data_IF_661813206690
#
_entry.id   IF_661813206690
#
_cell.length_a   1.000
_cell.length_b   1.000
_cell.length_c   1.000
_cell.angle_alpha   90.00
_cell.angle_beta   90.00
_cell.angle_gamma   90.00
#
_symmetry.space_group_name_H-M   'P 1'
#
loop_
_entity.id
_entity.type
_entity.pdbx_description
1 polymer ?
#
# COMPACT_ATOMS: atom_id res chain seq x y z
N UNK A 1 3.07 9.78 -79.19
CA UNK A 1 3.02 9.03 -78.13
C UNK A 1 2.05 9.51 -76.58
N UNK A 2 1.36 8.68 -76.49
CA UNK A 2 0.22 8.92 -75.53
C UNK A 2 -0.08 7.13 -74.84
N UNK A 3 0.85 7.10 -73.68
CA UNK A 3 0.51 5.74 -72.71
C UNK A 3 -1.22 6.07 -71.75
N UNK A 4 -1.55 5.09 -72.93
CA UNK A 4 -2.62 3.97 -72.00
C UNK A 4 -2.14 2.97 -70.65
N UNK A 5 -2.25 3.79 -69.66
CA UNK A 5 -2.10 3.01 -68.79
C UNK A 5 -3.60 2.26 -67.83
N UNK A 6 -4.21 1.10 -68.27
CA UNK A 6 -5.20 0.44 -67.64
C UNK A 6 -5.34 0.42 -66.27
N UNK A 7 -6.33 0.32 -65.69
CA UNK A 7 -6.14 0.16 -64.21
C UNK A 7 -5.98 -1.23 -63.87
N UNK A 8 -5.82 -1.84 -62.50
CA UNK A 8 -5.52 -2.99 -61.89
C UNK A 8 -6.96 -3.82 -62.02
N UNK A 9 -6.80 -5.36 -62.05
CA UNK A 9 -7.82 -5.73 -61.94
C UNK A 9 -8.21 -5.91 -60.55
N UNK A 10 -9.42 -5.64 -60.20
CA UNK A 10 -9.56 -6.25 -58.71
C UNK A 10 -9.80 -7.59 -58.72
N UNK A 11 -9.35 -8.27 -57.37
CA UNK A 11 -9.63 -9.82 -57.42
C UNK A 11 -11.15 -9.75 -56.94
N UNK A 12 -11.48 -11.01 -57.64
CA UNK A 12 -13.44 -11.52 -57.93
C UNK A 12 -13.53 -11.89 -56.78
N UNK A 13 -12.92 -11.87 -55.66
CA UNK A 13 -13.90 -11.97 -54.14
C UNK A 13 -14.77 -10.89 -53.38
N UNK A 14 -14.70 -9.70 -53.61
CA UNK A 14 -15.54 -8.41 -53.24
C UNK A 14 -16.97 -8.40 -53.91
N UNK A 15 -17.78 -9.13 -53.23
CA UNK A 15 -19.34 -8.95 -52.96
C UNK A 15 -19.91 -7.76 -52.56
N UNK A 16 -20.97 -7.41 -53.48
CA UNK A 16 -21.40 -6.03 -53.41
C UNK A 16 -22.03 -5.56 -52.04
N UNK A 17 -21.88 -6.66 -51.35
CA UNK A 17 -22.59 -5.96 -49.81
C UNK A 17 -21.89 -5.72 -48.59
N UNK A 18 -20.51 -5.10 -49.16
CA UNK A 18 -19.73 -4.08 -48.20
C UNK A 18 -19.40 -4.90 -46.69
N UNK A 19 -19.42 -6.18 -46.43
CA UNK A 19 -19.68 -6.64 -44.89
C UNK A 19 -18.49 -7.60 -44.95
N UNK A 20 -17.78 -7.72 -44.23
CA UNK A 20 -16.40 -9.00 -44.73
C UNK A 20 -17.30 -9.92 -44.40
N UNK A 21 -16.78 -11.02 -44.82
CA UNK A 21 -17.42 -12.36 -44.34
C UNK A 21 -17.77 -13.00 -42.79
N UNK A 22 -18.58 -13.36 -42.14
CA UNK A 22 -18.13 -13.97 -41.04
C UNK A 22 -17.78 -14.98 -40.14
N UNK A 23 -16.67 -15.14 -41.50
CA UNK A 23 -15.98 -16.87 -41.23
C UNK A 23 -15.07 -16.77 -40.25
N UNK A 24 -14.11 -15.75 -40.05
CA UNK A 24 -13.15 -16.40 -39.28
C UNK A 24 -12.97 -15.96 -37.64
N UNK A 25 -14.13 -15.42 -37.23
CA UNK A 25 -14.24 -15.53 -35.78
C UNK A 25 -14.51 -17.02 -35.17
N UNK A 26 -15.37 -17.65 -36.17
CA UNK A 26 -15.82 -18.97 -35.76
C UNK A 26 -14.58 -20.32 -35.52
N UNK A 27 -13.80 -19.93 -36.67
CA UNK A 27 -12.29 -20.60 -36.22
C UNK A 27 -11.44 -19.94 -35.37
N UNK A 28 -11.49 -18.86 -35.12
CA UNK A 28 -10.28 -17.99 -33.76
C UNK A 28 -11.27 -18.74 -32.67
N UNK A 29 -12.56 -18.71 -32.53
CA UNK A 29 -13.13 -19.31 -31.42
C UNK A 29 -12.42 -20.77 -31.34
N UNK A 30 -12.58 -21.66 -32.29
CA UNK A 30 -12.53 -22.78 -32.27
C UNK A 30 -11.32 -23.12 -31.62
N UNK A 31 -10.15 -22.60 -32.57
CA UNK A 31 -8.85 -22.66 -32.47
C UNK A 31 -8.57 -22.42 -30.71
N UNK A 32 -8.96 -21.61 -30.54
CA UNK A 32 -8.73 -20.84 -28.98
C UNK A 32 -9.31 -21.82 -28.45
N UNK A 33 -10.68 -22.15 -28.22
CA UNK A 33 -10.86 -24.08 -27.01
C UNK A 33 -10.05 -25.19 -27.26
N UNK A 34 -9.53 -25.66 -28.79
CA UNK A 34 -8.64 -26.51 -28.90
C UNK A 34 -6.95 -26.26 -28.02
N UNK A 35 -6.50 -25.02 -27.78
CA UNK A 35 -5.33 -25.12 -27.39
C UNK A 35 -5.42 -24.88 -25.73
N UNK A 36 -7.01 -24.12 -25.01
CA UNK A 36 -6.64 -24.40 -23.84
C UNK A 36 -7.16 -26.17 -22.97
N UNK A 37 -7.99 -27.11 -24.29
CA UNK A 37 -7.92 -28.20 -24.01
C UNK A 37 -6.40 -28.81 -24.12
N UNK A 38 -5.82 -28.81 -25.11
CA UNK A 38 -4.59 -29.19 -24.89
C UNK A 38 -3.54 -28.92 -24.10
N UNK A 39 -3.62 -27.63 -23.24
CA UNK A 39 -3.53 -27.16 -22.11
C UNK A 39 -3.45 -27.93 -20.48
N UNK A 40 -4.91 -28.35 -20.33
CA UNK A 40 -5.29 -29.17 -19.58
C UNK A 40 -5.27 -30.97 -19.29
N UNK A 41 -5.03 -31.07 -21.05
CA UNK A 41 -4.91 -32.10 -20.82
C UNK A 41 -3.00 -32.43 -20.52
N UNK A 42 -2.34 -31.80 -20.84
CA UNK A 42 -1.28 -31.62 -20.68
C UNK A 42 -0.45 -31.63 -19.12
N UNK A 43 -1.27 -30.59 -18.51
CA UNK A 43 -1.02 -30.70 -16.80
C UNK A 43 -1.86 -31.68 -16.42
N UNK A 44 -2.79 -32.22 -16.55
CA UNK A 44 -3.47 -33.69 -16.51
C UNK A 44 -2.82 -34.93 -16.24
N UNK A 45 -1.67 -35.12 -17.47
CA UNK A 45 -0.88 -35.99 -17.60
C UNK A 45 0.25 -35.61 -16.85
N UNK A 46 0.73 -34.75 -16.46
CA UNK A 46 1.97 -34.29 -15.89
C UNK A 46 1.84 -34.30 -13.90
N UNK A 47 0.54 -33.66 -13.72
CA UNK A 47 0.34 -34.32 -12.09
C UNK A 47 -0.25 -35.56 -12.07
N UNK A 48 -0.30 -36.66 -12.47
CA UNK A 48 -0.37 -37.79 -12.47
C UNK A 48 0.98 -38.54 -12.14
N UNK A 49 1.89 -38.47 -12.96
CA UNK A 49 3.01 -38.81 -12.33
C UNK A 49 3.88 -38.69 -11.38
N UNK A 50 3.27 -39.47 -10.29
CA UNK A 50 4.14 -39.40 -8.85
C UNK A 50 5.99 -38.93 -9.44
N UNK A 51 6.74 -38.60 -9.02
CA UNK A 51 8.14 -38.24 -9.20
C UNK A 51 8.81 -39.47 -7.76
N UNK A 52 8.35 -41.00 -9.22
CA UNK A 52 9.54 -42.20 -8.20
C UNK A 52 10.97 -41.75 -8.39
N UNK A 53 11.43 -41.47 -7.15
CA UNK A 53 12.92 -41.29 -7.29
C UNK A 53 13.67 -42.54 -7.04
N UNK A 54 14.16 -42.42 -8.01
CA UNK A 54 15.38 -43.32 -7.97
C UNK A 54 16.31 -42.57 -6.71
N UNK A 55 16.98 -44.02 -6.16
CA UNK A 55 17.62 -43.63 -5.05
C UNK A 55 19.29 -44.34 -5.66
N UNK A 56 19.97 -43.95 -6.12
CA UNK A 56 21.01 -44.39 -6.33
C UNK A 56 21.98 -45.04 -4.78
N UNK A 57 22.68 -46.77 -4.63
CA UNK A 57 22.98 -46.58 -3.55
C UNK A 57 24.72 -45.72 -3.26
N UNK A 58 24.89 -45.28 -2.32
CA UNK A 58 26.81 -44.79 -2.21
C UNK A 58 27.19 -45.74 -0.94
N UNK A 59 27.94 -46.36 -1.71
CA UNK A 59 28.80 -47.16 -0.47
C UNK A 59 29.70 -46.69 0.41
N UNK A 60 30.03 -47.07 1.44
CA UNK A 60 31.11 -46.65 2.56
C UNK A 60 31.27 -45.72 3.35
N UNK A 61 30.79 -45.98 4.65
CA UNK A 61 32.00 -45.42 5.72
C UNK A 61 31.32 -46.54 7.06
N UNK A 62 32.34 -46.49 7.77
CA UNK A 62 32.65 -47.99 8.43
C UNK A 62 31.90 -47.67 10.31
N UNK A 63 31.46 -48.59 10.94
CA UNK A 63 30.91 -48.77 12.11
C UNK A 63 31.80 -48.05 13.30
N UNK A 64 30.97 -47.43 14.72
CA UNK A 64 31.47 -47.49 15.72
C UNK A 64 30.89 -49.10 16.43
N UNK A 65 31.09 -49.09 17.86
CA UNK A 65 31.84 -50.59 18.49
C UNK A 65 30.33 -49.83 19.81
N UNK A 66 29.70 -50.86 19.92
CA UNK A 66 28.80 -51.10 21.14
C UNK A 66 29.69 -50.86 22.46
N UNK A 67 28.88 -50.21 22.97
CA UNK A 67 29.04 -50.54 24.72
C UNK A 67 28.00 -49.63 25.10
N UNK A 68 27.24 -50.50 26.81
CA UNK A 68 25.95 -50.90 27.22
C UNK A 68 25.35 -50.20 28.09
N UNK A 69 24.07 -49.88 28.24
CA UNK A 69 22.97 -50.26 29.70
C UNK A 69 22.66 -48.92 30.25
N UNK A 70 21.89 -48.54 30.51
CA UNK A 70 21.26 -48.79 31.88
C UNK A 70 19.66 -47.63 31.38
N UNK A 71 18.40 -48.70 31.62
CA UNK A 71 17.32 -48.23 31.79
C UNK A 71 17.06 -48.15 32.97
N UNK A 72 16.48 -46.73 33.01
CA UNK A 72 15.86 -46.65 34.84
C UNK A 72 14.53 -45.93 34.75
N UNK A 73 13.51 -47.11 34.91
CA UNK A 73 12.25 -46.52 35.37
C UNK A 73 11.81 -45.67 36.52
N UNK A 74 11.52 -44.27 35.88
CA UNK A 74 11.31 -43.44 36.93
C UNK A 74 9.72 -43.14 36.76
N UNK A 75 9.20 -43.14 38.32
CA UNK A 75 7.76 -43.10 38.09
C UNK A 75 6.78 -42.21 38.07
N UNK A 76 5.60 -42.25 37.89
CA UNK A 76 4.39 -41.19 37.29
C UNK A 76 3.89 -40.98 38.96
N UNK A 77 4.17 -39.20 38.76
CA UNK A 77 3.15 -38.86 39.87
C UNK A 77 2.26 -38.01 39.41
N UNK A 78 1.38 -38.21 40.11
CA UNK A 78 -0.40 -38.12 39.77
C UNK A 78 -0.28 -36.60 40.25
N UNK A 79 -1.48 -36.10 40.03
CA UNK A 79 -1.82 -34.76 40.28
C UNK A 79 -2.45 -34.16 41.27
N UNK A 80 -1.82 -33.04 41.76
CA UNK A 80 -2.07 -32.10 43.11
C UNK A 80 -3.13 -31.63 43.14
N UNK A 81 -4.19 -32.13 43.99
CA UNK A 81 -5.54 -30.76 44.14
C UNK A 81 -4.92 -29.43 44.88
N UNK A 82 -5.59 -28.18 44.29
CA UNK A 82 -5.71 -27.62 45.23
C UNK A 82 -5.92 -26.85 46.66
N UNK A 83 -5.62 -26.26 47.34
CA UNK A 83 -6.02 -26.00 48.19
C UNK A 83 -7.78 -25.19 48.71
N UNK A 84 -8.51 -25.05 49.34
CA UNK A 84 -9.82 -24.14 49.32
C UNK A 84 -9.57 -22.86 49.56
N UNK A 85 -10.14 -22.14 48.94
CA UNK A 85 -10.86 -20.60 49.08
C UNK A 85 -11.35 -20.64 50.67
N UNK A 86 -11.00 -19.60 51.51
CA UNK A 86 -10.82 -18.94 52.60
C UNK A 86 -12.27 -17.93 52.10
N UNK A 87 -13.93 -17.84 52.74
CA UNK A 87 -14.67 -16.53 52.71
C UNK A 87 -13.90 -15.47 53.28
N UNK A 88 -14.62 -14.32 53.10
CA UNK A 88 -14.41 -13.46 53.29
C UNK A 88 -15.10 -12.91 55.12
N UNK A 89 -14.77 -12.48 56.18
CA UNK A 89 -15.61 -11.93 56.98
C UNK A 89 -15.82 -10.30 57.09
N UNK A 90 -16.33 -10.03 57.31
CA UNK A 90 -17.12 -8.89 57.62
C UNK A 90 -16.04 -7.51 57.99
N UNK A 91 -16.30 -6.31 57.24
CA UNK A 91 -15.83 -5.20 57.37
C UNK A 91 -16.07 -4.30 59.43
N UNK A 92 -15.26 -4.37 59.64
CA UNK A 92 -15.70 -3.74 60.66
C UNK A 92 -15.00 -1.89 60.57
N UNK A 93 -15.70 -0.93 60.72
CA UNK A 93 -15.37 0.42 60.53
C UNK A 93 -14.52 1.00 62.09
N UNK A 94 -13.16 1.78 61.40
CA UNK A 94 -12.18 2.23 62.25
C UNK A 94 -11.52 3.24 61.45
N UNK A 95 -12.15 4.53 62.13
CA UNK A 95 -11.64 5.92 61.65
C UNK A 95 -10.05 6.27 62.41
N UNK A 96 -9.28 6.40 62.36
CA UNK A 96 -7.86 7.45 62.51
C UNK A 96 -7.49 8.26 61.16
N UNK A 97 -7.43 9.46 61.34
CA UNK A 97 -6.67 10.79 60.58
C UNK A 97 -5.19 10.50 60.52
N UNK A 98 -4.67 10.81 59.12
CA UNK A 98 -3.59 11.51 59.11
C UNK A 98 -3.22 12.26 57.76
N UNK A 99 -2.51 13.40 58.29
CA UNK A 99 -2.18 14.30 57.09
C UNK A 99 -1.38 13.80 56.37
N UNK A 100 -2.10 14.22 54.36
CA UNK A 100 -1.20 14.51 53.54
C UNK A 100 -1.38 15.40 52.56
N UNK A 101 -1.12 16.96 52.66
CA UNK A 101 -0.34 17.41 51.10
C UNK A 101 -1.20 16.59 49.69
N UNK A 102 -2.36 17.17 49.07
CA UNK A 102 -2.41 17.96 47.57
C UNK A 102 -1.15 18.15 46.92
N UNK A 103 -0.80 18.06 45.98
CA UNK A 103 0.24 18.38 44.62
C UNK A 103 -1.04 19.17 43.86
N UNK A 104 -1.10 20.50 44.22
CA UNK A 104 -1.49 21.50 43.29
C UNK A 104 -0.41 21.36 41.89
N UNK A 105 -1.61 20.95 40.86
CA UNK A 105 -0.67 21.13 39.28
C UNK A 105 -0.89 23.08 38.87
N UNK A 106 0.05 23.57 39.18
CA UNK A 106 -0.07 25.12 38.38
C UNK A 106 -0.02 25.12 36.89
N UNK A 107 -0.90 25.19 36.21
CA UNK A 107 -1.06 25.61 35.07
C UNK A 107 -0.26 27.10 34.52
N UNK A 108 1.27 27.19 34.52
CA UNK A 108 1.71 28.38 34.04
C UNK A 108 1.23 28.48 32.16
N UNK A 109 0.84 29.31 32.45
CA UNK A 109 0.29 30.23 31.13
C UNK A 109 1.70 30.90 30.49
N UNK A 110 1.96 31.30 29.14
CA UNK A 110 3.28 32.08 28.33
C UNK A 110 4.82 31.67 28.61
N UNK A 111 5.17 31.14 27.50
CA UNK A 111 6.25 31.61 26.64
C UNK A 111 5.79 31.32 25.20
N UNK A 112 5.24 31.99 24.48
CA UNK A 112 5.30 32.05 23.66
C UNK A 112 6.78 33.47 23.13
N UNK A 113 7.58 32.81 21.93
CA UNK A 113 8.30 33.45 21.35
C UNK A 113 9.81 32.62 21.56
N UNK A 114 9.70 32.06 20.10
CA UNK A 114 11.57 31.16 19.76
C UNK A 114 11.02 30.68 18.42
N UNK A 115 11.10 31.23 17.28
CA UNK A 115 11.20 30.35 15.80
C UNK A 115 12.66 29.48 15.53
N UNK A 116 12.12 28.42 15.74
CA UNK A 116 13.27 27.35 15.68
C UNK A 116 13.28 26.99 13.85
N UNK A 117 14.24 27.60 12.98
CA UNK A 117 14.40 27.70 12.24
C UNK A 117 14.60 25.98 11.34
N UNK A 118 13.75 26.10 9.93
CA UNK A 118 13.84 24.90 9.05
C UNK A 118 15.58 24.75 8.74
N UNK A 119 15.58 23.29 9.35
CA UNK A 119 16.89 22.95 9.14
C UNK A 119 16.86 21.95 7.66
N UNK A 120 17.32 22.73 6.63
CA UNK A 120 17.48 22.13 5.12
C UNK A 120 18.01 20.91 4.87
N UNK A 121 17.19 20.25 4.32
CA UNK A 121 17.23 18.37 3.86
C UNK A 121 19.14 18.25 3.39
N UNK A 122 19.77 19.05 3.54
CA UNK A 122 21.29 18.89 3.04
C UNK A 122 21.60 17.75 4.23
N UNK A 123 21.34 18.10 5.24
CA UNK A 123 22.23 17.20 6.46
C UNK A 123 21.68 16.13 7.19
N UNK A 124 20.13 15.78 6.25
CA UNK A 124 19.73 13.87 6.29
C UNK A 124 20.63 12.90 5.55
N UNK A 125 21.36 13.26 4.88
CA UNK A 125 22.04 12.75 4.03
C UNK A 125 23.67 12.43 4.18
N UNK A 126 24.33 13.30 5.11
CA UNK A 126 25.51 13.96 5.07
C UNK A 126 26.69 12.07 5.39
N UNK A 127 27.95 11.67 4.95
CA UNK A 127 28.29 10.67 4.64
C UNK A 127 28.48 9.55 5.75
N UNK A 128 27.61 9.89 7.05
CA UNK A 128 28.01 8.91 8.19
C UNK A 128 26.48 8.00 7.95
N UNK A 129 26.60 6.62 7.35
CA UNK A 129 24.92 5.92 7.70
C UNK A 129 24.63 5.54 9.10
N UNK A 130 25.18 5.87 9.96
CA UNK A 130 24.32 6.20 11.33
C UNK A 130 24.01 7.45 11.57
N UNK A 131 24.00 8.51 10.76
CA UNK A 131 23.04 9.87 11.53
C UNK A 131 21.95 9.89 10.19
N UNK A 132 21.03 8.99 10.82
CA UNK A 132 19.76 9.25 9.96
C UNK A 132 18.99 10.38 10.92
N UNK A 133 19.24 11.51 10.14
CA UNK A 133 18.40 12.80 10.44
C UNK A 133 17.03 12.28 10.58
N UNK A 134 15.96 12.30 11.48
CA UNK A 134 14.88 12.38 11.59
C UNK A 134 13.75 13.07 11.51
N UNK A 135 13.50 13.45 10.08
CA UNK A 135 13.09 14.55 9.95
C UNK A 135 11.42 14.90 10.41
N UNK A 136 11.71 15.87 11.48
CA UNK A 136 10.69 16.55 12.36
C UNK A 136 9.98 17.14 11.32
N UNK A 137 9.02 16.26 10.39
CA UNK A 137 8.11 16.92 9.63
C UNK A 137 6.97 17.93 10.17
N UNK A 138 6.61 19.35 10.97
CA UNK A 138 5.56 19.72 11.63
C UNK A 138 4.48 19.18 10.89
N UNK A 139 3.69 18.32 11.13
CA UNK A 139 2.14 18.15 11.07
C UNK A 139 1.36 19.83 10.36
N UNK A 140 1.17 20.68 9.54
CA UNK A 140 0.50 21.62 9.31
C UNK A 140 -0.65 21.52 9.55
N UNK A 141 -1.23 22.61 10.63
CA UNK A 141 -2.35 22.84 10.91
C UNK A 141 -3.39 22.86 9.54
N UNK A 142 -3.92 21.91 9.27
CA UNK A 142 -5.02 21.91 7.83
C UNK A 142 -5.98 22.70 7.76
N UNK A 143 -5.79 24.19 6.82
CA UNK A 143 -6.68 24.75 7.25
C UNK A 143 -7.93 24.22 6.38
N UNK A 144 -9.20 24.87 7.10
CA UNK A 144 -10.62 23.96 6.48
C UNK A 144 -10.69 24.49 4.99
N UNK A 145 -10.71 23.10 4.31
CA UNK A 145 -11.03 23.52 2.76
C UNK A 145 -12.48 22.59 2.56
N UNK A 146 -12.97 23.65 2.29
CA UNK A 146 -14.66 23.46 1.50
C UNK A 146 -14.22 24.18 0.21
N UNK A 147 -13.72 23.90 -0.88
CA UNK A 147 -14.16 24.13 -2.28
C UNK A 147 -14.73 22.94 -2.44
N UNK A 148 -16.50 22.63 -3.16
CA UNK A 148 -16.92 22.21 -3.45
C UNK A 148 -15.88 21.16 -4.91
N UNK A 149 -16.17 20.01 -4.83
CA UNK A 149 -15.22 19.36 -6.01
C UNK A 149 -16.10 19.46 -7.15
N UNK A 150 -16.60 20.79 -7.67
CA UNK A 150 -16.92 21.44 -8.61
C UNK A 150 -16.31 21.40 -10.30
N UNK A 151 -15.93 20.31 -10.81
CA UNK A 151 -15.61 20.16 -11.93
C UNK A 151 -15.24 21.02 -12.65
N UNK A 152 -13.42 21.17 -12.79
CA UNK A 152 -12.42 21.64 -13.86
C UNK A 152 -11.74 20.05 -14.40
N UNK A 153 -11.94 18.94 -13.76
CA UNK A 153 -11.46 18.16 -13.98
C UNK A 153 -11.66 17.18 -15.41
N UNK A 154 -12.16 16.97 -16.44
CA UNK A 154 -12.80 16.05 -17.04
C UNK A 154 -11.60 16.85 -18.41
N UNK A 155 -11.28 18.12 -17.94
CA UNK A 155 -10.19 18.78 -19.31
C UNK A 155 -8.54 18.52 -18.90
N UNK A 156 -8.39 18.40 -17.72
CA UNK A 156 -7.30 18.08 -17.10
C UNK A 156 -6.86 16.61 -17.45
N UNK A 157 -7.86 15.94 -17.05
CA UNK A 157 -7.58 14.20 -17.78
C UNK A 157 -7.44 14.51 -19.32
N UNK A 158 -8.17 14.92 -19.99
CA UNK A 158 -7.84 14.88 -21.44
C UNK A 158 -6.24 15.40 -21.49
N UNK A 159 -5.96 16.55 -21.29
CA UNK A 159 -5.02 17.08 -21.20
C UNK A 159 -3.60 16.33 -20.89
N UNK A 160 -3.65 16.02 -19.72
CA UNK A 160 -2.41 15.15 -18.97
C UNK A 160 -2.74 13.47 -19.01
N UNK A 161 -3.85 12.81 -19.73
CA UNK A 161 -3.85 11.68 -20.19
C UNK A 161 -3.39 11.76 -22.12
N UNK A 162 -3.12 12.35 -22.17
CA UNK A 162 -2.67 12.42 -23.84
C UNK A 162 -1.04 12.45 -24.00
N UNK A 163 -0.44 11.01 -23.65
CA UNK A 163 0.04 10.66 -24.47
C UNK A 163 -0.82 10.04 -26.06
N UNK A 164 -1.21 10.54 -26.77
CA UNK A 164 -1.52 10.59 -28.21
C UNK A 164 -2.67 9.07 -28.11
N UNK A 165 -3.98 9.49 -27.72
CA UNK A 165 -5.14 8.99 -28.18
C UNK A 165 -6.04 8.16 -27.14
N UNK A 166 -6.18 7.58 -26.16
CA UNK A 166 -7.08 6.86 -25.40
C UNK A 166 -7.17 7.78 -24.34
N UNK A 167 -8.52 8.01 -23.97
CA UNK A 167 -9.01 7.89 -22.59
C UNK A 167 -9.73 9.57 -22.31
N UNK A 168 -10.93 9.76 -22.57
CA UNK A 168 -11.51 10.84 -22.23
C UNK A 168 -12.79 10.51 -21.98
N UNK A 169 -13.62 9.59 -22.68
CA UNK A 169 -15.06 9.24 -22.39
C UNK A 169 -15.33 7.98 -21.42
N UNK A 170 -14.31 7.01 -21.06
CA UNK A 170 -14.16 6.58 -20.21
C UNK A 170 -13.27 6.17 -18.84
N UNK A 171 -13.08 7.94 -18.48
CA UNK A 171 -12.79 8.45 -17.56
C UNK A 171 -13.43 9.11 -16.64
N UNK A 172 -14.23 9.81 -17.74
CA UNK A 172 -15.64 11.07 -16.92
C UNK A 172 -16.29 9.38 -16.41
N UNK A 173 -16.88 8.39 -17.22
CA UNK A 173 -17.77 7.93 -17.06
C UNK A 173 -17.86 6.99 -15.82
N UNK A 174 -16.06 6.77 -15.78
CA UNK A 174 -15.36 5.68 -14.31
C UNK A 174 -15.59 6.90 -13.19
N UNK A 175 -15.54 7.63 -13.58
CA UNK A 175 -15.57 8.61 -12.26
C UNK A 175 -17.20 8.71 -11.46
N UNK A 176 -18.26 8.92 -12.23
CA UNK A 176 -19.31 8.96 -12.07
C UNK A 176 -19.87 7.64 -11.56
N UNK A 177 -19.72 6.22 -12.02
CA UNK A 177 -19.51 5.07 -11.42
C UNK A 177 -18.55 5.21 -10.55
N UNK A 178 -17.47 5.13 -10.54
CA UNK A 178 -17.02 5.84 -9.17
C UNK A 178 -17.80 5.99 -7.85
N UNK A 179 -18.23 7.12 -8.16
CA UNK A 179 -19.18 8.63 -7.34
C UNK A 179 -20.43 7.09 -6.47
N UNK A 180 -20.66 6.95 -7.60
CA UNK A 180 -22.32 5.73 -8.03
C UNK A 180 -22.26 4.41 -7.37
N UNK A 181 -21.10 3.60 -6.84
CA UNK A 181 -20.32 2.75 -6.27
C UNK A 181 -20.53 3.28 -4.56
N UNK A 182 -20.76 4.11 -4.47
CA UNK A 182 -20.78 5.08 -3.04
C UNK A 182 -19.21 4.45 -2.12
N UNK A 183 -18.18 4.92 -2.75
CA UNK A 183 -16.48 4.29 -2.08
C UNK A 183 -16.47 5.57 -0.38
N UNK A 184 -15.80 4.57 0.36
CA UNK A 184 -15.58 5.65 1.71
C UNK A 184 -15.37 6.75 1.09
N UNK A 185 -16.10 7.64 2.39
CA UNK A 185 -15.44 9.21 2.08
C UNK A 185 -14.62 9.20 3.92
N UNK A 186 -13.98 10.48 3.78
CA UNK A 186 -12.87 10.39 5.10
C UNK A 186 -13.16 11.83 5.04
N UNK A 187 -13.90 12.50 4.98
CA UNK A 187 -13.95 14.35 5.27
C UNK A 187 -13.66 14.63 6.85
N UNK A 188 -13.62 13.65 7.26
CA UNK A 188 -13.61 14.26 8.56
C UNK A 188 -12.29 14.33 9.81
N UNK A 189 -11.66 13.33 8.92
CA UNK A 189 -9.95 13.36 8.79
C UNK A 189 -10.11 11.67 10.02
N UNK A 190 -10.83 11.23 9.79
CA UNK A 190 -10.30 9.71 10.99
C UNK A 190 -9.19 9.09 10.84
N UNK A 191 -8.79 9.10 12.12
CA UNK A 191 -7.44 8.55 11.85
C UNK A 191 -7.31 6.72 10.70
N UNK A 192 -5.96 6.83 9.86
CA UNK A 192 -5.39 5.45 10.04
C UNK A 192 -4.74 4.85 10.42
N UNK A 193 -4.97 3.42 11.36
CA UNK A 193 -4.59 2.55 12.47
C UNK A 193 -3.16 1.71 11.27
N UNK A 194 -2.22 2.27 11.82
CA UNK A 194 -0.77 1.36 11.61
C UNK A 194 -0.72 0.01 12.71
N UNK A 195 -0.51 -0.93 12.38
CA UNK A 195 0.15 -2.13 13.04
C UNK A 195 1.08 -2.47 12.43
N UNK A 196 2.45 -2.18 13.24
CA UNK A 196 4.11 -2.77 12.70
C UNK A 196 3.87 -4.02 12.33
N UNK A 197 4.49 -5.12 12.29
CA UNK A 197 4.36 -6.50 12.12
C UNK A 197 6.08 -6.95 11.80
N UNK A 198 6.47 -7.14 12.98
CA UNK A 198 8.00 -7.36 12.78
C UNK A 198 9.19 -6.60 14.17
N UNK A 199 10.14 -6.29 13.33
CA UNK A 199 11.12 -5.50 14.63
C UNK A 199 11.97 -4.63 13.34
N UNK A 200 11.90 -3.10 13.24
CA UNK A 200 12.59 -2.33 12.54
C UNK A 200 13.36 -1.80 13.59
N UNK A 201 14.88 -1.92 12.89
CA UNK A 201 16.14 -1.33 13.28
C UNK A 201 16.19 0.26 12.95
N UNK A 202 17.22 0.97 13.90
CA UNK A 202 17.04 2.63 13.68
C UNK A 202 16.81 3.11 12.64
N UNK A 203 17.20 2.78 11.49
CA UNK A 203 17.73 3.15 9.75
C UNK A 203 16.21 2.77 9.61
N UNK A 204 15.22 1.78 9.98
CA UNK A 204 13.92 1.60 9.40
C UNK A 204 13.06 2.16 9.94
N UNK A 205 13.40 2.36 11.22
CA UNK A 205 12.30 3.04 11.72
C UNK A 205 12.24 4.92 11.22
N UNK A 206 13.50 5.28 11.05
CA UNK A 206 13.49 6.93 9.90
C UNK A 206 12.75 6.41 9.16
N UNK A 207 13.10 5.51 8.12
CA UNK A 207 11.81 5.40 6.98
C UNK A 207 10.73 4.93 7.12
N UNK A 208 10.28 4.71 8.29
CA UNK A 208 8.99 4.39 8.61
C UNK A 208 8.25 5.56 8.99
N UNK A 209 8.82 6.80 9.63
CA UNK A 209 8.88 7.55 10.21
C UNK A 209 8.32 8.68 8.81
N UNK A 210 9.21 8.54 8.07
CA UNK A 210 9.10 9.33 6.68
C UNK A 210 7.62 8.41 5.74
N UNK A 211 7.63 7.31 5.38
CA UNK A 211 6.04 6.66 5.45
C UNK A 211 5.09 7.16 6.00
N UNK A 212 5.22 7.31 7.15
CA UNK A 212 3.96 7.92 7.83
C UNK A 212 3.50 8.74 7.70
N UNK A 213 4.62 9.90 7.78
CA UNK A 213 4.09 11.11 7.15
C UNK A 213 3.90 11.32 5.76
N UNK A 214 4.45 10.71 5.14
CA UNK A 214 3.99 10.92 3.99
C UNK A 214 2.60 10.12 3.43
N UNK A 215 1.74 9.47 3.97
CA UNK A 215 0.37 8.84 4.20
C UNK A 215 -0.45 9.87 4.65
N UNK A 216 -0.11 10.30 6.10
CA UNK A 216 -1.03 11.69 6.77
C UNK A 216 -1.13 12.44 5.73
N UNK A 217 -0.33 12.89 4.90
CA UNK A 217 -0.10 14.06 3.88
C UNK A 217 -0.95 13.29 2.91
N UNK A 218 -0.66 11.96 2.37
CA UNK A 218 -1.35 11.94 1.04
C UNK A 218 -2.96 11.05 1.36
N UNK A 219 -2.87 10.69 2.89
CA UNK A 219 -4.43 10.53 2.53
C UNK A 219 -5.41 11.49 3.58
N UNK A 220 -4.63 13.25 3.99
CA UNK A 220 -5.22 13.96 4.52
C UNK A 220 -5.64 13.87 6.05
N UNK A 221 -5.34 12.68 6.83
CA UNK A 221 -5.58 12.17 7.51
C UNK A 221 -4.54 11.56 8.77
N UNK A 222 -4.69 11.65 9.95
CA UNK A 222 -3.71 11.81 11.15
C UNK A 222 -3.34 10.44 10.88
N UNK A 223 -2.30 9.20 11.00
CA UNK A 223 -1.80 7.81 10.96
C UNK A 223 -1.30 7.63 12.48
N UNK A 224 -1.79 7.09 12.80
CA UNK A 224 -1.26 6.29 14.73
C UNK A 224 -1.02 5.18 14.44
N UNK A 225 0.67 5.08 14.95
CA UNK A 225 0.48 3.49 15.43
C UNK A 225 -0.28 3.08 16.29
N UNK A 226 -0.92 2.42 16.21
CA UNK A 226 -1.43 1.56 17.65
C UNK A 226 -1.24 0.59 17.95
N UNK A 227 -0.34 -0.65 17.03
CA UNK A 227 0.58 -1.82 17.93
C UNK A 227 1.72 -2.00 16.71
N UNK A 228 2.52 -2.65 17.53
CA UNK A 228 3.53 -3.37 17.26
C UNK A 228 3.57 -4.59 17.66
N UNK A 229 3.91 -5.50 16.79
CA UNK A 229 3.87 -7.19 17.01
C UNK A 229 5.41 -7.78 16.33
N UNK A 230 6.29 -8.38 17.49
CA UNK A 230 6.92 -9.02 17.02
C UNK A 230 6.86 -10.20 16.36
N UNK A 231 7.62 -10.99 15.41
CA UNK A 231 7.50 -12.01 14.97
C UNK A 231 7.48 -13.38 15.42
N UNK A 232 7.53 -13.33 16.61
CA UNK A 232 7.66 -14.01 17.64
C UNK A 232 6.24 -14.49 18.44
N UNK A 233 5.39 -13.13 18.30
CA UNK A 233 3.76 -13.35 18.60
C UNK A 233 3.19 -13.46 17.73
N UNK A 234 3.21 -13.89 16.57
CA UNK A 234 2.68 -14.30 15.86
C UNK A 234 1.92 -15.48 15.87
N UNK A 235 0.72 -15.66 15.70
CA UNK A 235 0.17 -16.99 16.03
C UNK A 235 0.99 -18.50 15.12
N UNK A 236 1.17 -19.51 15.27
CA UNK A 236 1.61 -20.60 14.90
C UNK A 236 0.66 -20.97 13.35
N UNK A 237 1.95 -20.77 12.47
CA UNK A 237 1.76 -21.21 10.83
C UNK A 237 1.40 -19.23 10.39
N UNK A 238 1.58 -18.31 10.97
CA UNK A 238 1.08 -16.78 10.28
C UNK A 238 2.58 -16.64 9.41
N UNK A 239 3.28 -17.56 9.95
CA UNK A 239 5.04 -17.23 9.44
C UNK A 239 4.54 -18.97 8.48
N UNK A 240 5.51 -18.36 7.50
CA UNK A 240 6.13 -19.56 6.79
C UNK A 240 7.16 -19.53 5.72
N UNK A 241 8.15 -20.28 6.17
CA UNK A 241 9.20 -20.83 5.73
C UNK A 241 9.32 -20.97 3.71
N UNK A 242 9.65 -19.95 3.27
CA UNK A 242 9.76 -19.72 1.42
C UNK A 242 11.03 -20.33 0.67
N UNK A 243 10.99 -21.28 -0.35
CA UNK A 243 12.25 -21.42 -1.30
C UNK A 243 13.19 -22.14 -0.59
N UNK A 244 14.54 -22.54 -1.46
CA UNK A 244 15.32 -22.96 -0.74
C UNK A 244 16.52 -21.90 0.43
N UNK A 245 16.32 -21.24 0.00
CA UNK A 245 17.29 -19.61 0.69
C UNK A 245 16.21 -19.51 2.25
N UNK A 246 15.37 -20.34 2.66
CA UNK A 246 14.38 -20.36 3.95
C UNK A 246 14.04 -18.81 4.31
N UNK A 247 13.74 -17.86 3.37
CA UNK A 247 12.74 -16.98 3.53
C UNK A 247 11.57 -17.08 4.30
N UNK A 248 11.26 -15.75 5.90
CA UNK A 248 10.36 -15.83 5.68
C UNK A 248 9.35 -14.91 5.43
N UNK A 249 7.52 -15.38 5.18
CA UNK A 249 6.32 -14.62 4.47
C UNK A 249 5.45 -14.88 5.23
N UNK A 250 5.01 -13.89 5.47
CA UNK A 250 3.52 -13.95 6.37
C UNK A 250 2.17 -14.61 5.48
N UNK A 251 1.44 -15.42 6.19
CA UNK A 251 -0.02 -15.58 5.88
C UNK A 251 -0.66 -14.27 5.78
N UNK A 252 -1.53 -14.01 4.28
CA UNK A 252 -2.06 -12.81 4.60
C UNK A 252 -3.50 -13.06 5.30
N UNK A 253 -3.80 -14.01 5.33
CA UNK A 253 -5.04 -14.17 5.70
C UNK A 253 -4.79 -13.55 7.44
N UNK A 254 -4.59 -14.72 8.38
CA UNK A 254 -3.91 -13.73 9.55
C UNK A 254 -3.44 -12.86 9.65
N UNK A 255 -2.73 -12.11 9.19
CA UNK A 255 -2.55 -10.53 9.33
C UNK A 255 -3.74 -9.86 9.17
N UNK A 256 -4.65 -10.28 8.04
CA UNK A 256 -5.83 -9.43 8.77
C UNK A 256 -6.84 -9.57 9.60
N UNK A 257 -6.95 -10.43 10.35
CA UNK A 257 -6.88 -11.12 11.33
C UNK A 257 -6.90 -10.17 12.50
N UNK A 258 -5.43 -10.20 12.62
CA UNK A 258 -5.25 -9.17 13.04
C UNK A 258 -5.53 -7.92 13.30
N UNK A 259 -5.33 -7.60 12.04
CA UNK A 259 -6.34 -5.99 11.73
C UNK A 259 -7.17 -5.94 12.55
N UNK A 260 -8.20 -6.89 12.64
CA UNK A 260 -9.90 -7.14 13.16
C UNK A 260 -9.99 -6.45 14.52
N UNK A 261 -9.12 -7.00 15.20
CA UNK A 261 -8.82 -6.90 16.66
C UNK A 261 -9.13 -5.89 17.16
N UNK A 262 -9.50 -4.66 17.14
CA UNK A 262 -9.09 -2.82 17.41
C UNK A 262 -10.48 -3.25 18.92
N UNK A 263 -10.14 -2.87 20.16
CA UNK A 263 -11.52 -1.89 20.96
C UNK A 263 -11.39 -0.82 20.55
N UNK A 264 -12.38 0.08 20.40
CA UNK A 264 -12.92 1.34 20.51
C UNK A 264 -13.35 1.94 19.10
N UNK A 265 -13.85 3.43 19.13
CA UNK A 265 -14.13 3.86 18.21
C UNK A 265 -13.30 3.47 16.25
N UNK A 266 -13.74 3.15 15.77
CA UNK A 266 -13.42 2.65 14.65
C UNK A 266 -12.13 3.34 13.72
N UNK A 267 -10.99 3.47 13.05
CA UNK A 267 -10.50 4.10 12.39
C UNK A 267 -11.20 3.98 11.25
N UNK A 268 -10.50 5.36 10.25
CA UNK A 268 -11.27 5.22 8.55
C UNK A 268 -10.67 4.01 8.48
N UNK A 269 -9.76 3.53 8.76
CA UNK A 269 -8.94 2.01 8.27
C UNK A 269 -7.74 1.91 8.66
N UNK A 270 -7.53 0.37 8.93
CA UNK A 270 -6.37 0.08 8.77
C UNK A 270 -5.31 -0.47 8.04
N UNK A 271 -3.79 -0.24 8.45
CA UNK A 271 -3.06 -0.92 7.65
C UNK A 271 -1.70 -1.62 8.40
N UNK A 272 -1.63 -2.28 8.06
CA UNK A 272 -0.74 -3.41 8.03
C UNK A 272 0.65 -2.80 7.68
N UNK A 273 2.13 -2.63 8.20
CA UNK A 273 3.60 -2.51 8.04
C UNK A 273 4.13 -3.83 8.22
N UNK A 274 4.05 -4.87 7.60
CA UNK A 274 4.85 -5.65 7.82
C UNK A 274 6.79 -5.94 7.17
N UNK A 275 7.78 -6.44 8.33
CA UNK A 275 9.13 -6.16 7.70
C UNK A 275 9.46 -7.68 6.95
N UNK A 276 8.71 -8.42 7.21
CA UNK A 276 8.18 -9.75 5.93
C UNK A 276 7.41 -9.83 5.00
N UNK A 277 7.61 -10.24 3.55
CA UNK A 277 6.69 -10.27 2.67
C UNK A 277 5.61 -11.25 3.01
N UNK A 278 4.45 -10.64 2.53
CA UNK A 278 3.35 -11.90 2.49
C UNK A 278 3.07 -12.53 1.45
N UNK A 279 2.60 -14.21 1.71
CA UNK A 279 2.06 -14.95 0.73
C UNK A 279 1.08 -15.21 1.00
N UNK A 280 0.23 -14.85 -0.04
CA UNK A 280 -1.17 -14.99 -0.38
C UNK A 280 -2.01 -16.38 0.05
N UNK A 281 -1.33 -16.63 -1.21
CA UNK A 281 -1.22 -18.74 -0.95
C UNK A 281 0.01 -19.13 -1.34
N UNK A 282 -0.03 -19.98 -1.17
CA UNK A 282 1.34 -21.39 -1.30
C UNK A 282 1.83 -20.89 -3.09
N UNK A 283 0.96 -20.67 -4.23
CA UNK A 283 1.11 -20.59 -5.14
C UNK A 283 1.68 -19.28 -6.04
N UNK A 284 1.72 -18.03 -5.14
CA UNK A 284 1.93 -16.41 -5.15
C UNK A 284 3.70 -16.76 -4.46
N UNK A 285 4.72 -16.02 -5.80
CA UNK A 285 5.76 -16.23 -5.65
C UNK A 285 6.34 -14.50 -4.15
N UNK A 286 5.31 -13.24 -4.33
CA UNK A 286 5.70 -12.75 -3.10
C UNK A 286 4.86 -11.04 -3.84
N UNK A 287 4.13 -11.11 -2.95
CA UNK A 287 3.12 -9.06 -2.76
C UNK A 287 4.09 -8.14 -2.23
N UNK A 288 3.52 -7.10 -2.79
CA UNK A 288 4.42 -5.66 -2.24
C UNK A 288 2.79 -4.90 -1.72
N UNK A 289 1.77 -5.94 -1.46
CA UNK A 289 0.81 -4.84 -1.04
C UNK A 289 -0.44 -6.05 -1.33
N UNK A 290 -1.19 -6.10 -0.31
CA UNK A 290 -2.54 -7.03 -0.71
C UNK A 290 -3.89 -6.13 -0.55
N UNK A 291 -4.86 -5.73 -1.17
CA UNK A 291 -5.87 -5.24 -0.56
C UNK A 291 -6.80 -6.09 -0.36
N UNK A 292 -7.87 -6.13 0.17
CA UNK A 292 -9.11 -7.09 0.93
C UNK A 292 -10.13 -6.29 0.23
N UNK A 293 -11.40 -7.03 0.26
CA UNK A 293 -12.33 -6.79 0.19
C UNK A 293 -13.05 -6.80 0.98
N UNK A 294 -13.55 -5.95 2.01
CA UNK A 294 -13.82 -5.82 3.57
C UNK A 294 -13.99 -4.25 4.03
N UNK A 295 -14.49 -4.11 4.92
CA UNK A 295 -15.14 -3.05 5.99
C UNK A 295 -13.98 -2.05 6.12
N UNK A 296 -12.59 -1.97 5.65
CA UNK A 296 -11.50 -1.18 5.77
C UNK A 296 -10.47 -1.44 6.48
N UNK A 297 -10.20 -2.87 6.08
CA UNK A 297 -8.58 -3.13 6.32
C UNK A 297 -8.07 -3.26 4.72
N UNK A 298 -6.39 -2.50 5.20
CA UNK A 298 -5.49 -2.37 4.26
C UNK A 298 -4.35 -3.32 4.29
N UNK A 299 -3.70 -3.78 3.65
CA UNK A 299 -1.75 -4.50 3.78
C UNK A 299 -0.56 -3.77 2.94
N UNK A 300 -0.41 -2.85 3.54
CA UNK A 300 0.93 -2.65 3.32
C UNK A 300 2.04 -3.43 3.74
N UNK A 301 2.62 -3.79 2.52
CA UNK A 301 4.30 -4.40 2.90
C UNK A 301 5.21 -3.82 3.27
N UNK A 302 5.76 -4.05 3.74
CA UNK A 302 7.31 -3.08 3.84
C UNK A 302 8.68 -4.26 3.83
N UNK A 303 9.01 -4.35 2.32
CA UNK A 303 10.57 -5.32 2.41
C UNK A 303 11.44 -4.43 1.96
N UNK A 304 11.89 -3.16 2.46
CA UNK A 304 13.58 -2.65 1.61
C UNK A 304 14.25 -3.76 1.63
N UNK A 305 14.45 -4.50 0.83
CA UNK A 305 15.92 -5.43 0.66
C UNK A 305 16.42 -4.07 0.39
N UNK A 306 17.61 -4.40 1.36
CA UNK A 306 18.56 -3.01 1.66
C UNK A 306 19.24 -2.63 2.65
N UNK A 307 19.30 -3.44 3.40
CA UNK A 307 20.26 -3.29 4.59
C UNK A 307 21.80 -2.86 3.89
N UNK A 308 21.66 -2.12 2.98
CA UNK A 308 23.24 -1.87 2.09
C UNK A 308 22.86 -0.95 0.87
N UNK A 309 21.67 -0.25 0.90
CA UNK A 309 21.41 0.87 0.13
C UNK A 309 22.88 1.95 0.58
N UNK A 310 23.60 2.10 -0.11
CA UNK A 310 25.20 2.82 0.04
C UNK A 310 25.26 3.64 -0.65
N UNK A 311 23.89 4.26 -1.18
CA UNK A 311 24.36 5.53 -2.46
C UNK A 311 22.85 6.60 -1.99
N UNK A 312 23.26 7.44 -2.67
CA UNK A 312 21.52 8.34 -2.44
C UNK A 312 20.82 7.85 -3.37
N UNK A 313 21.24 7.81 -4.68
CA UNK A 313 19.90 7.20 -5.32
C UNK A 313 19.28 5.86 -5.01
N UNK A 314 20.09 4.46 -4.66
CA UNK A 314 19.47 3.44 -4.01
C UNK A 314 18.32 4.18 -2.63
N UNK A 315 18.74 4.76 -1.89
CA UNK A 315 18.18 5.41 -1.23
C UNK A 315 16.99 6.23 -1.51
N UNK A 316 17.09 6.91 -2.63
CA UNK A 316 15.85 7.67 -3.37
C UNK A 316 14.71 6.17 -4.03
N UNK A 317 15.23 5.41 -4.74
CA UNK A 317 14.58 4.46 -4.91
C UNK A 317 13.90 3.44 -4.06
N UNK A 318 14.62 3.62 -2.94
CA UNK A 318 13.87 2.41 -1.77
C UNK A 318 12.76 3.48 -1.53
N UNK A 319 13.03 5.26 -1.18
CA UNK A 319 12.02 5.64 -0.62
C UNK A 319 11.00 5.43 -1.72
N UNK A 320 10.71 5.57 -3.02
CA UNK A 320 9.55 5.49 -3.87
C UNK A 320 9.18 3.93 -4.34
N UNK A 321 9.85 3.30 -3.89
CA UNK A 321 9.38 1.89 -3.82
C UNK A 321 8.34 1.60 -2.58
N UNK A 322 8.74 2.18 -1.35
CA UNK A 322 8.15 2.00 -0.09
C UNK A 322 6.53 2.97 -0.13
N UNK A 323 7.14 4.60 -0.80
CA UNK A 323 6.11 5.00 -1.08
C UNK A 323 4.73 4.30 -1.72
N UNK A 324 4.69 4.15 -3.14
CA UNK A 324 4.40 3.14 -3.93
C UNK A 324 3.84 2.44 -3.75
N UNK A 325 3.83 1.55 -2.95
CA UNK A 325 3.96 -0.03 -2.18
C UNK A 325 2.92 0.86 -0.96
N UNK A 326 3.13 1.79 0.10
CA UNK A 326 1.93 2.52 0.69
C UNK A 326 0.96 2.85 0.12
N UNK A 327 1.03 3.68 -0.42
CA UNK A 327 0.19 4.10 -1.50
C UNK A 327 -1.30 3.72 -2.15
N UNK A 328 -0.31 2.29 -2.78
CA UNK A 328 -1.82 1.47 -2.92
C UNK A 328 -2.35 0.65 -2.02
N UNK A 329 -1.51 0.40 -1.15
CA UNK A 329 -2.18 -1.11 0.25
C UNK A 329 -3.01 0.32 0.86
N UNK A 330 -2.54 1.36 0.91
CA UNK A 330 -3.37 2.03 1.58
C UNK A 330 -4.52 2.90 0.65
N UNK A 331 -4.51 3.18 -0.25
CA UNK A 331 -5.52 3.87 -1.40
C UNK A 331 -6.93 2.67 -1.40
N UNK A 332 -6.60 1.69 -1.21
CA UNK A 332 -7.44 0.35 -0.96
C UNK A 332 -8.74 0.66 0.05
N UNK A 333 -8.26 1.03 0.98
CA UNK A 333 -9.22 1.37 2.13
C UNK A 333 -9.92 2.63 1.51
N UNK A 334 -9.86 3.24 0.06
CA UNK A 334 -10.82 4.56 -0.10
C UNK A 334 -11.41 3.68 -1.42
N UNK A 335 -11.38 2.61 -1.59
CA UNK A 335 -11.90 1.61 -2.69
C UNK A 335 -11.60 2.13 -4.02
N UNK A 336 -9.93 2.56 -4.00
CA UNK A 336 -9.58 3.00 -5.21
C UNK A 336 -8.83 1.64 -5.76
N UNK A 337 -9.38 1.66 -6.94
CA UNK A 337 -9.40 -0.09 -7.78
C UNK A 337 -7.40 0.11 -8.11
N UNK A 338 -6.73 -0.69 -8.93
CA UNK A 338 -5.51 -0.43 -9.04
C UNK A 338 -5.31 0.15 -10.70
N UNK A 339 -4.71 0.84 -11.20
CA UNK A 339 -4.84 1.78 -12.21
C UNK A 339 -4.17 1.04 -13.22
N UNK A 340 -4.96 1.34 -14.74
CA UNK A 340 -3.87 0.73 -16.06
C UNK A 340 -3.04 1.95 -16.36
N UNK A 341 -3.34 2.88 -15.55
CA UNK A 341 -2.27 3.79 -16.55
C UNK A 341 -1.26 3.88 -16.07
N UNK A 342 0.00 4.11 -16.84
CA UNK A 342 1.60 3.74 -16.94
C UNK A 342 1.78 5.12 -16.44
N UNK A 343 2.66 5.71 -15.02
CA UNK A 343 3.14 6.26 -14.32
C UNK A 343 2.62 6.91 -13.06
N UNK A 344 1.61 5.93 -13.06
CA UNK A 344 0.57 5.99 -11.83
C UNK A 344 0.78 5.16 -10.57
N UNK A 345 1.25 5.69 -9.23
CA UNK A 345 1.32 4.80 -8.24
C UNK A 345 0.66 3.93 -7.59
N UNK A 346 -0.94 3.73 -8.61
CA UNK A 346 -2.16 3.03 -8.44
C UNK A 346 -1.81 2.21 -9.34
N UNK A 347 -1.24 2.07 -10.19
CA UNK A 347 -0.40 0.83 -11.06
C UNK A 347 0.44 -0.58 -10.71
N UNK A 348 -0.04 -1.32 -10.97
CA UNK A 348 0.51 -2.65 -10.26
C UNK A 348 2.10 -3.05 -10.40
N UNK A 349 2.59 -3.98 -10.23
CA UNK A 349 3.87 -4.14 -10.61
C UNK A 349 4.47 -4.16 -11.18
N UNK A 350 3.99 -3.42 -12.57
CA UNK A 350 5.12 -3.00 -13.10
C UNK A 350 5.79 -1.79 -12.96
N UNK A 351 5.25 -1.10 -12.46
CA UNK A 351 5.25 0.40 -11.90
C UNK A 351 6.11 0.66 -11.05
N UNK A 352 7.02 -0.25 -10.21
CA UNK A 352 6.77 -0.48 -8.82
C UNK A 352 7.58 0.92 -8.27
N UNK A 353 8.15 1.99 -8.73
CA UNK A 353 8.64 3.00 -8.80
C UNK A 353 7.88 4.43 -8.72
N UNK A 354 6.83 4.15 -8.86
CA UNK A 354 5.97 5.33 -9.16
C UNK A 354 4.98 5.83 -7.68
N UNK A 355 5.52 7.52 -7.63
CA UNK A 355 4.61 7.97 -6.47
C UNK A 355 3.51 9.07 -6.49
N UNK A 356 3.40 9.07 -7.88
CA UNK A 356 2.56 10.23 -8.64
C UNK A 356 0.78 9.24 -8.56
N UNK A 357 -0.02 10.42 -8.24
CA UNK A 357 -1.62 9.45 -8.67
C UNK A 357 -1.62 10.51 -10.28
N UNK A 358 -2.50 9.44 -11.03
CA UNK A 358 -2.79 9.85 -12.48
C UNK A 358 -3.95 10.99 -12.17
N UNK A 359 -4.12 11.98 -13.24
CA UNK A 359 -5.41 12.91 -12.49
C UNK A 359 -6.95 12.30 -12.43
N UNK A 360 -7.11 11.19 -13.22
CA UNK A 360 -8.14 10.11 -12.60
C UNK A 360 -8.45 9.90 -11.19
N UNK A 361 -7.11 9.35 -10.60
CA UNK A 361 -6.77 8.70 -9.35
C UNK A 361 -7.52 9.93 -8.54
N UNK A 362 -6.08 10.70 -8.65
CA UNK A 362 -6.31 12.28 -7.79
C UNK A 362 -7.40 12.25 -7.61
N UNK A 363 -8.32 12.81 -8.82
CA UNK A 363 -9.73 12.92 -8.38
C UNK A 363 -11.12 12.31 -7.66
N UNK A 364 -10.63 11.29 -7.79
CA UNK A 364 -11.65 9.89 -6.69
C UNK A 364 -10.92 10.26 -5.37
N UNK A 365 -9.59 10.37 -5.36
CA UNK A 365 -8.51 10.71 -3.86
C UNK A 365 -9.54 11.87 -2.95
N UNK A 366 -9.24 12.72 -3.97
CA UNK A 366 -9.18 13.99 -3.40
C UNK A 366 -11.13 14.20 -3.46
N UNK A 367 -11.94 13.92 -4.03
CA UNK A 367 -13.39 13.20 -3.30
C UNK A 367 -13.57 12.67 -2.47
N UNK A 368 -12.58 11.74 -2.46
CA UNK A 368 -13.13 10.79 -0.76
C UNK A 368 -12.17 11.44 0.23
N UNK A 369 -11.06 12.13 0.25
CA UNK A 369 -11.16 13.34 1.35
C UNK A 369 -11.20 14.43 1.51
N UNK A 370 -12.69 14.98 0.26
CA UNK A 370 -13.07 16.20 0.56
C UNK A 370 -12.08 17.77 0.71
N UNK A 371 -10.88 17.02 -0.04
CA UNK A 371 -10.30 18.34 0.05
C UNK A 371 -10.16 18.64 -1.53
N UNK A 372 -9.36 20.24 -1.72
CA UNK A 372 -9.40 20.35 -3.31
C UNK A 372 -7.90 20.20 -3.39
N UNK A 373 -7.43 19.64 -4.82
CA UNK A 373 -6.92 19.52 -5.42
C UNK A 373 -5.41 20.25 -5.48
N UNK A 374 -5.87 21.04 -5.37
CA UNK A 374 -4.81 22.36 -5.40
C UNK A 374 -3.73 22.39 -4.28
N UNK A 375 -4.55 22.36 -3.13
CA UNK A 375 -4.44 21.85 -1.69
C UNK A 375 -3.74 20.63 -1.32
N UNK A 376 -4.13 19.73 -2.22
CA UNK A 376 -3.47 18.29 -2.15
C UNK A 376 -2.07 18.55 -2.80
N UNK A 377 -2.09 18.84 -3.99
CA UNK A 377 -0.75 18.94 -4.85
C UNK A 377 0.39 19.84 -4.24
N UNK A 378 -0.28 20.75 -3.71
CA UNK A 378 1.39 22.31 -2.58
C UNK A 378 1.30 20.76 -1.83
N UNK A 379 0.77 20.41 -0.97
CA UNK A 379 1.08 19.36 0.31
C UNK A 379 2.01 18.22 -0.43
N UNK A 380 1.67 17.42 -1.01
CA UNK A 380 2.77 16.61 -2.13
C UNK A 380 4.03 17.15 -3.22
N UNK A 381 3.65 18.16 -3.42
CA UNK A 381 5.15 18.92 -3.89
C UNK A 381 6.37 18.98 -2.95
N UNK A 382 5.63 20.25 -1.60
CA UNK A 382 6.15 20.46 -0.30
C UNK A 382 7.00 19.00 0.82
N UNK A 383 6.36 17.86 0.38
CA UNK A 383 6.84 17.07 1.33
C UNK A 383 7.38 15.87 0.59
N UNK A 384 7.76 15.86 -1.10
CA UNK A 384 8.63 15.08 -2.15
C UNK A 384 10.01 16.25 -2.14
N UNK A 385 9.81 17.38 -1.66
CA UNK A 385 10.63 18.49 -2.20
C UNK A 385 11.59 18.23 -0.53
N UNK A 386 10.86 18.01 0.29
CA UNK A 386 11.99 17.88 1.75
C UNK A 386 12.87 16.37 1.91
N UNK A 387 11.73 15.68 1.08
CA UNK A 387 12.29 13.84 1.35
C UNK A 387 13.77 14.03 0.32
N UNK A 388 13.59 14.85 -0.62
CA UNK A 388 14.94 15.04 -1.97
C UNK A 388 14.27 14.05 -3.19
N UNK A 389 12.65 13.92 -3.37
CA UNK A 389 12.15 13.58 -4.89
C UNK A 389 11.79 14.50 -5.31
N UNK A 390 12.96 15.05 -5.90
CA UNK A 390 12.64 16.43 -6.80
C UNK A 390 12.23 16.10 -7.91
N UNK A 391 12.38 14.92 -8.39
CA UNK A 391 11.41 15.04 -9.99
C UNK A 391 9.86 14.92 -10.09
N UNK A 392 9.59 14.20 -8.66
CA UNK A 392 8.54 13.77 -8.62
C UNK A 392 7.52 14.97 -7.88
N UNK A 393 8.58 15.89 -6.89
CA UNK A 393 7.79 17.13 -6.74
C UNK A 393 7.99 18.37 -7.91
N UNK A 394 8.77 18.36 -9.09
CA UNK A 394 8.12 18.94 -9.70
C UNK A 394 7.18 18.25 -10.66
N UNK A 395 7.13 17.18 -11.14
CA UNK A 395 6.02 17.10 -11.64
C UNK A 395 4.44 17.65 -10.62
N UNK A 396 4.38 17.62 -9.91
CA UNK A 396 3.25 17.93 -8.95
C UNK A 396 2.73 19.71 -9.01
N UNK A 397 4.14 20.14 -9.39
CA UNK A 397 3.98 21.63 -9.44
C UNK A 397 3.53 22.39 -10.32
N UNK A 398 3.90 21.03 -11.64
CA UNK A 398 3.34 21.20 -13.00
C UNK A 398 2.10 20.99 -12.95
N UNK A 399 1.13 20.16 -12.20
CA UNK A 399 -0.27 19.85 -12.30
C UNK A 399 -0.62 21.24 -11.91
N UNK A 400 0.03 21.34 -10.41
CA UNK A 400 -0.67 22.77 -9.41
C UNK A 400 -0.74 23.66 -10.25
N UNK A 401 -0.19 24.18 -11.16
CA UNK A 401 -0.26 25.32 -12.03
C UNK A 401 -0.87 25.32 -12.74
N UNK A 402 -1.08 24.20 -13.82
CA UNK A 402 -2.08 23.81 -14.79
C UNK A 402 -3.52 23.92 -14.21
N UNK A 403 -3.37 23.22 -12.78
CA UNK A 403 -5.40 23.47 -12.62
C UNK A 403 -5.32 25.05 -11.93
N UNK A 404 -4.62 25.95 -10.76
CA UNK A 404 -4.66 26.88 -10.56
C UNK A 404 -5.04 28.25 -12.33
N UNK A 405 -4.24 28.25 -13.40
CA UNK A 405 -4.29 28.93 -14.42
C UNK A 405 -5.60 28.69 -15.05
N UNK A 406 -6.52 27.46 -14.96
CA UNK A 406 -7.97 26.58 -14.86
C UNK A 406 -9.25 27.53 -14.50
N UNK A 407 -8.51 27.93 -12.97
CA UNK A 407 -9.85 28.06 -12.08
C UNK A 407 -8.93 29.93 -12.57
N UNK A 408 -8.45 29.82 -12.68
CA UNK A 408 -8.55 31.85 -12.67
C UNK A 408 -9.03 31.75 -14.63
N UNK A 409 -8.85 31.37 -15.27
CA UNK A 409 -9.88 31.93 -16.69
C UNK A 409 -11.16 30.66 -16.68
N UNK A 410 -11.36 30.09 -15.49
CA UNK A 410 -12.90 30.07 -15.39
C UNK A 410 -13.63 31.12 -14.69
N UNK A 411 -12.89 31.80 -13.75
CA UNK A 411 -13.20 33.26 -13.34
C UNK A 411 -13.05 34.31 -14.01
N UNK A 412 -12.53 34.46 -15.29
CA UNK A 412 -12.39 35.55 -16.21
C UNK A 412 -13.54 35.54 -16.84
N UNK A 413 -13.99 34.43 -17.24
CA UNK A 413 -15.12 34.00 -17.99
C UNK A 413 -16.12 34.06 -17.43
N UNK A 414 -16.18 33.29 -16.36
CA UNK A 414 -17.24 32.73 -15.47
C UNK A 414 -17.87 34.79 -14.50
N UNK A 415 -17.28 35.58 -14.46
CA UNK A 415 -17.49 37.21 -14.20
C UNK A 415 -18.99 37.24 -15.16
N UNK A 416 -19.63 36.70 -15.09
CA UNK A 416 -21.23 36.60 -15.81
C UNK A 416 -21.61 35.36 -14.64
N UNK A 417 -22.00 35.73 -13.71
CA UNK A 417 -22.32 34.37 -13.29
C UNK A 417 -23.52 34.13 -13.41
N UNK A 418 -23.80 32.58 -13.73
CA UNK A 418 -24.63 31.83 -14.09
C UNK A 418 -25.58 32.08 -12.88
N UNK A 419 -26.82 32.15 -13.53
CA UNK A 419 -28.48 32.45 -12.53
C UNK A 419 -28.64 31.45 -11.92
#
# INVERSE_FOLDING_TARGET
MSSNARPPLKPEWWTDTGRPPRWPLTIAKLACVLVVALILVNWYVQGLVPAVGQSNPVAGQPKPVAGPKETVLGQVRGPQRPPPRSEPGPFRDGSVASSATEPRVVLSEDVFAADPGVVLADAAFAADPQTVTTVRIATPELPPARMPVADPWPELERRLGSGEGRGSAAVNSAFEEYVRSKPPRNPERRPLDLTVIGTLGPTDEALFNTVRTFLGTTFDAPVLVRRRVGLSELPLGTLRTDGPLGDRSLVTPEVLRLLGDSRGEPPFGRVAVCTVGPLPTPSFTYLRSLQTDGPRGGIVVWRPVGAGATTRDEQHQLLRRTFSASLRGTASVFDLPPCPEDGCGLAGDKEADAVGLCPACLHRLCWNLDVAPTVWLERQERLLEQVGLRGEAAQYRRWRRLLQARVERRQEIGGASPP
#
